data_IF_210458252411
#
_entry.id   IF_210458252411
#
_cell.length_a   1.000
_cell.length_b   1.000
_cell.length_c   1.000
_cell.angle_alpha   90.00
_cell.angle_beta   90.00
_cell.angle_gamma   90.00
#
_symmetry.space_group_name_H-M   'P 1'
#
loop_
_entity.id
_entity.type
_entity.pdbx_description
1 polymer ?
#
# COMPACT_ATOMS: atom_id res chain seq x y z
N UNK A 1 -56.06 20.22 42.08
CA UNK A 1 -55.73 18.94 40.87
C UNK A 1 -55.13 17.76 41.29
N UNK A 2 -56.12 16.88 41.42
CA UNK A 2 -55.83 15.29 42.27
C UNK A 2 -54.71 14.52 41.43
N UNK A 3 -54.15 13.99 42.47
CA UNK A 3 -52.72 13.24 42.45
C UNK A 3 -52.59 12.47 41.30
N UNK A 4 -53.37 12.58 40.65
CA UNK A 4 -53.29 11.31 38.95
C UNK A 4 -52.85 12.25 37.48
N UNK A 5 -53.19 13.54 38.10
CA UNK A 5 -52.92 14.49 36.72
C UNK A 5 -50.95 14.87 37.07
N UNK A 6 -50.46 15.08 38.50
CA UNK A 6 -49.35 15.11 38.64
C UNK A 6 -48.27 14.45 37.93
N UNK A 7 -48.62 13.31 38.22
CA UNK A 7 -48.43 11.69 37.90
C UNK A 7 -48.00 11.58 36.11
N UNK A 8 -49.06 11.98 35.31
CA UNK A 8 -48.36 11.59 33.90
C UNK A 8 -48.04 12.87 33.77
N UNK A 9 -47.93 14.36 34.17
CA UNK A 9 -47.29 15.23 33.88
C UNK A 9 -45.06 15.48 33.96
N UNK A 10 -45.46 14.57 35.27
CA UNK A 10 -44.25 13.89 35.37
C UNK A 10 -43.43 12.47 34.87
N UNK A 11 -44.69 11.99 34.17
CA UNK A 11 -43.79 10.91 33.30
C UNK A 11 -43.53 11.47 31.97
N UNK A 12 -44.40 12.38 31.80
CA UNK A 12 -44.37 13.13 30.48
C UNK A 12 -42.96 13.62 30.54
N UNK A 13 -42.73 14.07 30.94
CA UNK A 13 -41.26 15.04 31.42
C UNK A 13 -40.25 14.09 31.66
N UNK A 14 -40.21 12.94 31.99
CA UNK A 14 -39.02 11.91 31.91
C UNK A 14 -38.91 10.93 30.78
N UNK A 15 -40.28 11.52 29.87
CA UNK A 15 -40.06 10.96 28.51
C UNK A 15 -39.92 11.69 27.69
N UNK A 16 -39.93 13.29 27.82
CA UNK A 16 -39.24 14.20 26.87
C UNK A 16 -37.61 14.05 27.13
N UNK A 17 -37.18 13.79 28.31
CA UNK A 17 -36.18 14.24 28.88
C UNK A 17 -35.29 13.09 28.76
N UNK A 18 -36.21 11.61 27.87
CA UNK A 18 -35.40 10.51 27.60
C UNK A 18 -34.89 10.15 26.11
N UNK A 19 -36.56 11.15 25.48
CA UNK A 19 -35.93 11.68 23.91
C UNK A 19 -35.03 13.07 23.76
N UNK A 20 -34.74 13.43 24.84
CA UNK A 20 -34.04 14.51 24.64
C UNK A 20 -32.70 14.46 25.41
N UNK A 21 -32.39 13.15 25.66
CA UNK A 21 -30.69 12.58 25.94
C UNK A 21 -29.65 12.95 24.21
N UNK A 22 -29.26 14.27 24.35
CA UNK A 22 -28.55 13.98 23.05
C UNK A 22 -27.37 12.74 22.67
N UNK A 23 -28.18 11.89 21.72
CA UNK A 23 -27.48 10.81 21.71
C UNK A 23 -25.63 11.26 21.70
N UNK A 24 -24.73 10.83 22.31
CA UNK A 24 -23.55 11.18 22.66
C UNK A 24 -23.10 10.76 21.19
N UNK A 25 -22.81 11.15 20.32
CA UNK A 25 -22.17 11.12 19.57
C UNK A 25 -20.74 10.19 20.31
N UNK A 26 -20.97 8.70 20.76
CA UNK A 26 -19.58 7.91 20.63
C UNK A 26 -19.65 8.40 19.18
N UNK A 27 -18.59 9.06 18.72
CA UNK A 27 -17.93 9.09 17.56
C UNK A 27 -16.93 8.31 17.90
N UNK A 28 -17.36 6.68 17.36
CA UNK A 28 -16.68 6.01 17.08
C UNK A 28 -15.82 6.08 15.97
N UNK A 29 -14.86 6.64 16.23
CA UNK A 29 -14.03 6.56 14.94
C UNK A 29 -13.64 5.51 14.19
N UNK A 30 -14.50 5.42 13.53
CA UNK A 30 -14.48 5.09 12.30
C UNK A 30 -12.96 4.05 11.64
N UNK A 31 -12.72 2.65 12.19
CA UNK A 31 -11.80 2.70 11.63
C UNK A 31 -11.60 2.25 10.27
N UNK A 32 -10.69 3.08 10.01
CA UNK A 32 -10.15 2.92 8.58
C UNK A 32 -10.27 1.89 7.70
N UNK A 33 -10.27 1.30 6.48
CA UNK A 33 -10.44 0.27 5.85
C UNK A 33 -9.28 -0.20 5.43
N UNK A 34 -8.02 0.82 5.50
CA UNK A 34 -6.40 0.11 5.48
C UNK A 34 -5.80 -0.12 6.80
N UNK A 35 -6.27 -0.04 8.09
CA UNK A 35 -5.88 -0.59 9.12
C UNK A 35 -6.81 -1.51 9.39
N UNK A 36 -7.81 -2.53 8.75
CA UNK A 36 -8.25 -3.54 9.22
C UNK A 36 -7.62 -4.69 8.72
N UNK A 37 -7.66 -5.61 8.99
CA UNK A 37 -7.50 -7.11 9.00
C UNK A 37 -8.53 -7.92 9.53
N UNK A 38 -8.81 -8.82 8.88
CA UNK A 38 -9.46 -9.95 9.28
C UNK A 38 -9.03 -11.06 10.24
N UNK A 39 -9.91 -11.53 10.90
CA UNK A 39 -9.38 -12.92 11.74
C UNK A 39 -8.89 -13.79 11.55
N UNK A 40 -9.50 -14.13 9.94
CA UNK A 40 -8.93 -15.18 9.09
C UNK A 40 -7.24 -14.98 8.99
N UNK A 41 -7.24 -13.75 8.42
CA UNK A 41 -6.11 -13.31 7.56
C UNK A 41 -4.91 -13.43 9.09
N UNK A 42 -5.50 -12.81 10.06
CA UNK A 42 -4.36 -12.97 11.03
C UNK A 42 -3.66 -13.93 11.68
N UNK A 43 -5.24 -15.19 11.78
CA UNK A 43 -4.30 -16.28 12.48
C UNK A 43 -3.77 -17.02 11.50
N UNK A 44 -4.28 -16.74 10.09
CA UNK A 44 -3.01 -17.34 8.69
C UNK A 44 -1.74 -16.94 8.63
N UNK A 45 -1.63 -16.04 8.93
CA UNK A 45 0.18 -15.31 8.87
C UNK A 45 0.47 -15.47 10.21
N UNK A 46 -0.33 -15.77 11.48
CA UNK A 46 0.60 -15.73 12.37
C UNK A 46 0.77 -17.59 12.53
N UNK A 47 0.13 -18.06 11.75
CA UNK A 47 0.65 -19.74 11.55
C UNK A 47 1.27 -20.17 10.65
N UNK A 48 1.78 -18.78 9.83
CA UNK A 48 2.71 -18.78 8.58
C UNK A 48 4.48 -17.78 8.86
N UNK A 49 4.29 -17.52 10.43
CA UNK A 49 5.26 -16.79 10.93
C UNK A 49 6.49 -17.06 10.69
N UNK A 50 7.41 -18.42 10.90
CA UNK A 50 8.64 -19.19 10.65
C UNK A 50 9.19 -18.77 9.31
N UNK A 51 7.51 -19.08 8.01
CA UNK A 51 7.99 -19.36 6.90
C UNK A 51 8.20 -17.69 6.45
N UNK A 52 6.98 -16.64 6.64
CA UNK A 52 7.45 -15.20 6.67
C UNK A 52 8.81 -14.81 7.16
N UNK A 53 9.26 -15.48 7.99
CA UNK A 53 10.33 -14.58 8.99
C UNK A 53 11.79 -15.13 7.98
N UNK A 54 11.54 -16.40 7.44
CA UNK A 54 12.58 -16.92 6.64
C UNK A 54 12.80 -16.73 5.50
N UNK A 55 11.08 -16.18 4.98
CA UNK A 55 11.37 -15.36 3.14
C UNK A 55 12.09 -14.05 3.63
N UNK A 56 11.39 -13.66 4.77
CA UNK A 56 11.84 -12.17 4.84
C UNK A 56 13.42 -11.93 5.39
N UNK A 57 14.38 -12.57 5.99
CA UNK A 57 15.22 -12.67 6.32
C UNK A 57 16.44 -12.99 5.27
N UNK A 58 15.90 -13.96 4.40
CA UNK A 58 16.63 -14.07 2.93
C UNK A 58 16.65 -13.13 2.05
N UNK A 59 15.66 -12.33 1.78
CA UNK A 59 15.28 -11.48 1.01
C UNK A 59 16.49 -10.06 1.66
N UNK A 60 16.50 -9.86 2.86
CA UNK A 60 16.84 -9.03 3.67
C UNK A 60 18.29 -9.25 3.32
N UNK A 61 19.19 -10.00 3.59
CA UNK A 61 20.67 -10.44 3.54
C UNK A 61 20.89 -10.45 2.41
N UNK A 62 19.98 -10.23 1.04
CA UNK A 62 20.39 -10.66 -0.01
C UNK A 62 20.55 -8.49 -0.27
N UNK A 63 19.76 -8.35 -0.10
CA UNK A 63 19.77 -6.60 0.19
C UNK A 63 20.78 -5.74 0.82
N UNK A 64 20.95 -5.89 2.12
CA UNK A 64 21.88 -6.32 2.96
C UNK A 64 22.39 -7.06 4.37
N UNK A 65 23.54 -7.54 3.76
CA UNK A 65 24.10 -8.66 4.03
C UNK A 65 24.81 -8.11 5.68
N UNK A 66 24.94 -6.99 5.95
CA UNK A 66 25.24 -6.23 7.74
C UNK A 66 23.92 -5.62 8.34
N UNK A 67 22.83 -6.52 7.71
CA UNK A 67 21.48 -6.33 8.77
C UNK A 67 21.10 -7.96 9.78
N UNK A 68 20.77 -6.96 10.90
CA UNK A 68 20.82 -8.22 11.76
C UNK A 68 18.74 -8.41 11.69
N UNK A 69 19.40 -10.55 11.57
CA UNK A 69 17.99 -10.86 11.06
C UNK A 69 16.50 -10.56 12.15
N UNK A 70 15.75 -10.42 11.44
CA UNK A 70 14.53 -10.14 12.26
C UNK A 70 13.93 -11.21 12.86
N UNK A 71 13.52 -11.28 14.02
CA UNK A 71 13.53 -12.34 15.34
C UNK A 71 12.00 -12.90 15.91
N UNK A 72 10.75 -12.04 15.14
CA UNK A 72 9.46 -12.05 15.50
C UNK A 72 8.71 -11.27 14.34
N UNK A 73 7.73 -11.96 13.98
CA UNK A 73 6.63 -11.18 13.71
C UNK A 73 5.87 -10.14 14.66
N UNK A 74 5.53 -8.89 14.31
CA UNK A 74 4.47 -8.25 15.03
C UNK A 74 3.48 -7.60 13.99
N UNK A 75 2.37 -7.47 14.10
CA UNK A 75 1.40 -7.07 13.17
C UNK A 75 0.44 -5.57 13.96
N UNK A 76 0.96 -5.70 14.97
CA UNK A 76 0.62 -4.01 15.75
C UNK A 76 0.85 -2.91 14.15
N UNK A 77 1.68 -2.53 13.42
CA UNK A 77 1.61 -1.83 12.80
C UNK A 77 1.58 -2.52 10.93
N UNK A 78 0.53 -2.49 10.69
CA UNK A 78 -0.01 -2.34 9.24
C UNK A 78 -0.49 -1.89 8.17
N UNK A 79 -0.85 -2.05 7.02
CA UNK A 79 -1.86 -1.29 5.70
C UNK A 79 -2.07 -2.26 5.35
N UNK A 80 -3.24 -2.28 4.47
CA UNK A 80 -3.74 -3.71 3.97
C UNK A 80 -3.79 -2.30 2.36
N UNK A 81 -3.30 -3.10 1.58
CA UNK A 81 -3.33 -2.06 0.24
C UNK A 81 -4.09 -3.15 -0.60
N UNK A 82 -5.08 -2.60 -1.35
CA UNK A 82 -5.66 -3.76 -2.61
C UNK A 82 -4.99 -3.28 -3.79
N UNK A 83 -4.68 -4.70 -4.40
CA UNK A 83 -3.45 -4.46 -5.86
C UNK A 83 -4.80 -5.11 -6.97
N UNK A 84 -4.20 -4.85 -7.91
CA UNK A 84 -5.26 -5.11 -8.67
C UNK A 84 -6.72 -4.60 -8.97
N UNK A 85 -7.10 -3.99 -8.48
CA UNK A 85 -7.94 -3.07 -8.04
C UNK A 85 -7.97 -1.96 -8.85
N UNK A 86 -8.88 -1.80 -9.91
CA UNK A 86 -9.13 -0.73 -10.77
C UNK A 86 -10.02 0.44 -10.23
N UNK A 87 -9.71 1.08 -9.07
CA UNK A 87 -10.69 2.11 -8.89
C UNK A 87 -11.27 3.16 -9.98
N UNK A 88 -10.31 3.29 -10.57
CA UNK A 88 -10.70 4.36 -11.42
C UNK A 88 -11.82 3.80 -12.59
N UNK A 89 -11.49 2.44 -13.10
CA UNK A 89 -12.83 1.89 -13.90
C UNK A 89 -14.06 1.55 -13.38
N UNK A 90 -14.56 2.11 -12.26
CA UNK A 90 -16.06 2.64 -11.47
C UNK A 90 -16.44 4.06 -12.41
N UNK A 91 -17.95 3.71 -12.86
CA UNK A 91 -19.00 4.40 -13.61
C UNK A 91 -19.02 5.81 -12.44
N UNK A 92 -18.95 5.59 -11.60
CA UNK A 92 -18.83 7.12 -10.24
C UNK A 92 -18.53 6.54 -9.32
N UNK A 93 -18.33 7.55 -8.50
CA UNK A 93 -17.27 7.69 -7.09
C UNK A 93 -17.95 7.52 -5.90
N UNK A 94 -18.84 6.83 -5.75
CA UNK A 94 -20.27 6.72 -4.67
C UNK A 94 -19.24 5.31 -4.03
N UNK A 95 -18.83 5.67 -2.54
CA UNK A 95 -18.85 4.56 -1.36
C UNK A 95 -19.42 3.28 -1.52
N UNK A 96 -20.50 3.11 -2.12
CA UNK A 96 -21.19 1.88 -2.76
C UNK A 96 -20.65 1.12 -3.39
N UNK A 97 -20.13 2.10 -4.82
CA UNK A 97 -19.65 1.22 -5.97
C UNK A 97 -18.10 0.92 -5.42
N UNK A 98 -17.34 1.64 -4.69
CA UNK A 98 -16.12 1.32 -4.24
C UNK A 98 -15.78 0.12 -3.30
N UNK A 99 -17.12 -0.15 -2.67
CA UNK A 99 -17.11 -1.08 -1.23
C UNK A 99 -17.80 -2.54 -2.00
N UNK A 100 -18.14 -2.51 -3.08
CA UNK A 100 -18.33 -3.84 -4.50
C UNK A 100 -17.53 -3.76 -4.33
N UNK A 101 -16.64 -3.43 -5.00
CA UNK A 101 -14.99 -3.61 -6.19
C UNK A 101 -14.07 -4.02 -4.83
N UNK A 102 -14.17 -3.81 -3.59
CA UNK A 102 -13.34 -4.02 -2.74
C UNK A 102 -13.87 -5.55 -2.00
N UNK A 103 -14.99 -5.69 -1.98
CA UNK A 103 -15.58 -7.06 -1.31
C UNK A 103 -15.37 -7.90 -2.79
N UNK A 104 -15.45 -7.79 -4.01
CA UNK A 104 -14.89 -8.55 -4.98
C UNK A 104 -13.45 -8.97 -5.19
N UNK A 105 -12.48 -7.63 -4.80
CA UNK A 105 -10.65 -7.85 -4.42
C UNK A 105 -10.84 -9.08 -3.26
N UNK A 106 -11.72 -8.83 -1.82
CA UNK A 106 -11.33 -9.61 -0.89
C UNK A 106 -11.73 -11.06 -1.03
N UNK A 107 -12.42 -11.30 -2.34
CA UNK A 107 -12.86 -12.66 -2.39
C UNK A 107 -11.96 -13.55 -3.07
N UNK A 108 -11.10 -12.66 -4.30
CA UNK A 108 -10.59 -12.99 -4.80
C UNK A 108 -8.79 -13.07 -4.40
N UNK A 109 -8.73 -12.43 -3.26
CA UNK A 109 -7.43 -11.75 -2.48
C UNK A 109 -6.85 -11.30 -2.91
N UNK A 110 -7.24 -10.05 -3.65
CA UNK A 110 -6.60 -9.64 -4.52
C UNK A 110 -6.17 -7.40 -3.57
N UNK A 111 -5.36 -7.89 -2.85
CA UNK A 111 -4.68 -7.45 -1.38
C UNK A 111 -3.46 -7.97 -1.02
N UNK A 112 -2.32 -6.69 -0.52
CA UNK A 112 -1.47 -7.30 0.78
C UNK A 112 -1.57 -6.86 1.98
N UNK A 113 -1.07 -7.28 2.48
CA UNK A 113 -0.29 -6.11 3.64
C UNK A 113 1.21 -5.57 3.81
N UNK A 114 1.21 -4.36 4.10
CA UNK A 114 2.42 -4.00 4.06
C UNK A 114 2.58 -3.55 6.16
N UNK A 115 3.86 -4.37 6.50
CA UNK A 115 3.98 -4.64 7.85
C UNK A 115 5.40 -4.06 7.88
N UNK A 116 5.54 -3.19 9.25
CA UNK A 116 6.24 -2.84 9.94
C UNK A 116 7.01 -4.08 10.86
N UNK A 117 8.25 -4.40 10.22
CA UNK A 117 9.04 -5.84 11.41
C UNK A 117 10.35 -4.21 11.86
N UNK A 118 10.83 -5.52 13.09
CA UNK A 118 11.77 -4.33 13.30
C UNK A 118 13.33 -5.60 13.06
N UNK A 119 14.22 -4.54 12.91
CA UNK A 119 15.65 -5.88 12.96
C UNK A 119 16.61 -4.52 13.54
N UNK A 120 16.55 -5.09 15.03
CA UNK A 120 17.88 -4.27 15.77
C UNK A 120 17.31 -2.55 16.28
N UNK A 121 18.08 -1.27 15.74
CA UNK A 121 17.23 -0.45 15.61
C UNK A 121 16.22 -0.18 14.31
N UNK A 122 16.41 -0.99 13.12
CA UNK A 122 16.00 -0.51 12.20
C UNK A 122 14.79 -1.33 11.68
N UNK A 123 13.93 0.07 10.79
CA UNK A 123 12.70 -0.57 10.48
C UNK A 123 12.88 -1.29 9.18
N UNK A 124 11.80 -2.15 8.93
CA UNK A 124 11.98 -2.97 7.59
C UNK A 124 10.24 -2.79 7.73
N UNK A 125 9.98 -2.10 6.37
CA UNK A 125 8.74 -2.28 5.12
C UNK A 125 8.42 -3.82 4.57
N UNK A 126 7.54 -4.59 4.83
CA UNK A 126 7.54 -5.92 4.31
C UNK A 126 6.15 -6.42 3.64
N UNK A 127 5.98 -6.63 2.33
CA UNK A 127 4.87 -7.19 1.99
C UNK A 127 4.20 -8.52 2.01
N UNK A 128 3.25 -9.15 2.26
CA UNK A 128 2.83 -10.33 3.22
C UNK A 128 1.59 -10.19 1.51
N UNK A 129 1.56 -11.49 1.00
CA UNK A 129 0.55 -11.63 0.29
C UNK A 129 0.16 -13.21 0.73
N UNK A 130 -0.75 -13.62 0.39
CA UNK A 130 -1.48 -14.87 0.57
C UNK A 130 -1.22 -15.72 -0.94
N UNK A 131 -0.79 -16.50 -1.41
CA UNK A 131 0.11 -17.21 -2.63
C UNK A 131 -1.03 -17.87 -3.19
N UNK A 132 -1.57 -17.57 -4.41
CA UNK A 132 -2.83 -17.69 -5.35
C UNK A 132 -2.02 -18.54 -6.55
N UNK A 133 -2.56 -19.22 -7.23
CA UNK A 133 -2.28 -19.90 -8.59
C UNK A 133 -1.22 -18.95 -9.71
N UNK A 134 -0.15 -19.05 -9.87
CA UNK A 134 0.18 -18.40 -11.11
C UNK A 134 -1.05 -18.67 -12.25
N UNK A 135 -0.30 -17.41 -13.15
CA UNK A 135 -1.36 -17.08 -14.49
C UNK A 135 -0.58 -18.19 -15.35
N UNK A 136 -0.81 -18.25 -16.83
CA UNK A 136 -0.16 -18.46 -17.60
C UNK A 136 0.88 -17.19 -18.00
N UNK A 137 0.77 -16.19 -18.03
CA UNK A 137 2.01 -15.24 -18.32
C UNK A 137 2.55 -15.05 -17.19
N UNK A 138 2.67 -15.88 -15.87
CA UNK A 138 3.84 -15.66 -14.79
C UNK A 138 4.17 -17.23 -14.83
N UNK A 139 3.86 -17.65 -15.39
CA UNK A 139 4.69 -18.77 -15.31
C UNK A 139 5.25 -18.98 -16.79
N UNK A 140 5.37 -18.11 -17.72
CA UNK A 140 6.14 -17.75 -19.03
C UNK A 140 7.61 -17.35 -18.37
N UNK A 141 7.74 -16.73 -17.27
CA UNK A 141 8.73 -16.13 -16.88
C UNK A 141 9.65 -16.96 -15.85
N UNK A 142 9.15 -18.16 -15.72
CA UNK A 142 10.00 -18.79 -14.44
C UNK A 142 10.50 -20.36 -14.71
N UNK A 143 10.99 -20.91 -14.24
CA UNK A 143 11.47 -22.30 -14.51
C UNK A 143 10.89 -23.09 -13.69
N UNK A 144 10.71 -24.45 -14.36
CA UNK A 144 9.75 -25.70 -13.82
C UNK A 144 10.19 -26.01 -12.50
N UNK A 145 11.23 -25.89 -11.64
CA UNK A 145 11.65 -25.81 -10.48
C UNK A 145 10.88 -24.22 -9.47
N UNK A 146 11.00 -22.92 -10.30
CA UNK A 146 10.17 -22.39 -9.36
C UNK A 146 9.14 -22.11 -9.85
N UNK A 147 8.41 -22.63 -10.39
CA UNK A 147 6.69 -22.87 -10.70
C UNK A 147 6.18 -23.76 -9.17
N UNK A 148 6.94 -25.07 -9.59
CA UNK A 148 6.33 -26.63 -8.35
C UNK A 148 7.43 -25.71 -6.94
N UNK A 149 8.29 -24.80 -6.68
CA UNK A 149 8.46 -24.34 -5.43
C UNK A 149 7.29 -23.50 -4.85
N UNK A 150 6.87 -22.26 -6.40
CA UNK A 150 5.77 -21.65 -5.75
C UNK A 150 4.29 -22.92 -5.73
N UNK A 151 4.05 -24.03 -5.91
CA UNK A 151 2.41 -24.17 -5.18
C UNK A 151 2.49 -24.98 -3.80
N UNK A 152 4.00 -24.89 -3.04
CA UNK A 152 3.46 -24.44 -1.81
C UNK A 152 3.12 -23.53 -0.95
N UNK A 153 3.33 -22.24 -1.73
CA UNK A 153 3.17 -20.68 -1.22
C UNK A 153 1.28 -20.81 -1.43
N UNK A 154 0.72 -21.45 -2.40
CA UNK A 154 -0.62 -21.42 -2.78
C UNK A 154 -1.33 -21.56 -1.64
N UNK A 155 -2.10 -20.59 -1.13
CA UNK A 155 -2.89 -20.48 -0.24
C UNK A 155 -2.09 -20.34 1.64
N UNK A 156 -1.22 -19.92 0.87
CA UNK A 156 -0.40 -19.69 2.59
C UNK A 156 -0.06 -18.20 2.34
N UNK A 157 0.14 -17.74 3.93
CA UNK A 157 0.82 -16.04 3.62
C UNK A 157 2.80 -16.20 3.40
N UNK A 158 2.86 -15.57 3.06
CA UNK A 158 4.40 -15.59 2.96
C UNK A 158 4.53 -14.30 2.48
N UNK A 159 6.58 -13.77 2.54
CA UNK A 159 7.20 -12.92 2.61
C UNK A 159 7.02 -12.14 0.87
N UNK A 160 6.84 -11.22 -0.10
CA UNK A 160 7.22 -10.93 -1.24
C UNK A 160 8.69 -10.17 -1.39
N UNK A 161 8.41 -9.04 -0.78
CA UNK A 161 9.46 -8.29 -0.61
C UNK A 161 9.17 -7.72 0.71
N UNK A 162 10.94 -7.12 1.03
CA UNK A 162 11.76 -6.38 2.48
C UNK A 162 12.43 -4.96 1.98
N UNK A 163 11.87 -3.72 2.18
CA UNK A 163 12.44 -2.81 1.85
C UNK A 163 13.14 -2.11 3.47
N UNK A 164 14.42 -1.44 3.20
CA UNK A 164 15.53 -1.12 4.30
C UNK A 164 14.70 0.71 4.25
N UNK A 165 14.19 0.89 5.55
CA UNK A 165 13.93 2.19 5.52
C UNK A 165 14.71 2.92 6.80
N UNK A 166 15.25 3.50 6.89
CA UNK A 166 15.45 4.37 8.35
C UNK A 166 14.30 5.47 8.94
N UNK A 167 13.54 5.60 8.01
CA UNK A 167 11.60 6.00 8.55
C UNK A 167 10.76 4.87 8.09
N UNK A 168 9.76 4.34 8.03
CA UNK A 168 9.04 3.49 7.43
C UNK A 168 8.17 5.05 6.58
N UNK A 169 7.93 5.14 5.43
CA UNK A 169 7.72 5.77 4.75
C UNK A 169 5.92 5.62 4.22
N UNK A 170 5.66 4.09 4.07
CA UNK A 170 4.27 3.91 4.00
C UNK A 170 3.30 4.29 4.92
N UNK A 171 3.67 3.49 5.72
CA UNK A 171 2.87 3.53 7.04
C UNK A 171 2.63 4.34 7.74
N UNK A 172 3.65 5.21 7.86
CA UNK A 172 3.46 6.92 8.69
C UNK A 172 2.73 7.55 7.59
N UNK A 173 3.13 7.27 6.33
CA UNK A 173 2.13 8.52 5.36
C UNK A 173 0.74 8.13 5.03
N UNK A 174 0.13 6.97 5.32
CA UNK A 174 -1.18 6.63 5.71
C UNK A 174 -1.62 6.90 6.84
N UNK A 175 -0.76 7.15 8.48
CA UNK A 175 -1.43 7.32 9.51
C UNK A 175 -1.57 9.42 9.46
N UNK A 176 -0.95 9.88 8.68
CA UNK A 176 -0.99 10.80 8.18
C UNK A 176 -2.02 11.58 7.48
N UNK A 177 -2.57 10.83 6.46
CA UNK A 177 -3.62 11.20 5.82
C UNK A 177 -4.67 10.82 6.43
N UNK A 178 -4.47 9.48 6.96
CA UNK A 178 -5.69 8.87 8.04
C UNK A 178 -6.26 10.01 8.75
N UNK A 179 -5.86 10.85 9.88
CA UNK A 179 -5.46 11.62 10.37
C UNK A 179 -6.10 13.40 9.77
N UNK A 180 -6.04 13.53 8.59
CA UNK A 180 -6.24 14.73 7.78
C UNK A 180 -8.12 14.30 7.17
N UNK A 181 -8.54 13.21 7.25
CA UNK A 181 -9.54 12.73 6.44
C UNK A 181 -10.94 12.68 7.54
N UNK A 182 -11.96 13.43 7.30
CA UNK A 182 -12.92 12.76 8.36
C UNK A 182 -14.31 12.13 7.71
N UNK A 183 -13.88 10.85 7.56
CA UNK A 183 -14.43 9.62 6.44
C UNK A 183 -13.46 8.51 6.77
N UNK A 184 -13.27 7.46 5.57
CA UNK A 184 -12.31 6.29 5.58
C UNK A 184 -11.31 6.49 4.54
N UNK A 185 -10.44 5.56 4.50
CA UNK A 185 -9.30 5.50 4.05
C UNK A 185 -9.09 3.90 3.41
N UNK A 186 -8.86 4.27 1.87
CA UNK A 186 -8.41 2.90 1.20
C UNK A 186 -7.22 2.73 0.70
N UNK A 187 -6.32 2.09 0.95
CA UNK A 187 -4.74 1.83 -0.09
C UNK A 187 -4.90 1.06 -1.08
N UNK A 188 -4.82 1.35 -2.19
CA UNK A 188 -4.93 0.78 -3.54
C UNK A 188 -2.92 0.60 -4.14
N UNK A 189 -2.83 -0.30 -4.75
CA UNK A 189 -1.66 0.13 -5.63
C UNK A 189 -2.00 -0.42 -7.31
N UNK A 190 -1.03 -0.29 -7.90
CA UNK A 190 -1.01 -0.64 -9.54
C UNK A 190 -2.39 -0.18 -10.44
N UNK A 191 -2.71 0.95 -10.26
CA UNK A 191 -3.50 1.95 -10.78
C UNK A 191 -3.44 2.74 -12.23
N UNK A 192 -3.86 2.16 -12.75
CA UNK A 192 -3.38 2.66 -14.81
C UNK A 192 -2.86 3.56 -15.13
N UNK A 193 -1.47 3.25 -15.33
CA UNK A 193 -0.94 4.88 -15.53
C UNK A 193 -0.52 5.98 -14.50
N UNK A 194 -0.35 5.51 -12.95
CA UNK A 194 0.16 5.73 -11.62
C UNK A 194 0.88 4.44 -11.41
N UNK A 195 2.06 4.98 -10.67
CA UNK A 195 2.96 4.07 -10.05
C UNK A 195 2.89 4.22 -8.42
N UNK A 196 2.79 2.90 -7.75
CA UNK A 196 3.51 3.29 -5.91
C UNK A 196 1.78 3.54 -5.71
N UNK A 197 1.56 2.93 -4.69
CA UNK A 197 0.55 2.75 -3.59
C UNK A 197 0.28 4.16 -3.15
N UNK A 198 -1.57 4.13 -3.32
CA UNK A 198 -2.60 5.72 -3.20
C UNK A 198 -3.28 5.07 -2.20
N UNK A 199 -3.55 6.24 -1.26
CA UNK A 199 -4.45 6.04 -0.35
C UNK A 199 -6.20 6.89 -1.35
N UNK A 200 -7.27 6.21 -1.00
CA UNK A 200 -8.47 7.20 -1.07
C UNK A 200 -9.22 7.52 -0.14
N UNK A 201 -9.46 8.69 -0.04
CA UNK A 201 -10.22 9.24 1.01
C UNK A 201 -11.71 9.12 0.38
N UNK A 202 -12.53 8.40 1.52
CA UNK A 202 -14.54 8.59 0.86
C UNK A 202 -14.81 9.17 2.44
N UNK A 203 -15.48 10.40 1.63
CA UNK A 203 -15.83 11.35 2.77
C UNK A 203 -17.16 11.74 1.79
N UNK A 204 -18.54 11.22 3.40
CA UNK A 204 -19.70 12.18 2.22
C UNK A 204 -20.34 11.16 1.54
N UNK A 205 -20.06 9.95 1.35
CA UNK A 205 -20.44 8.90 0.68
C UNK A 205 -19.56 8.83 -0.90
N UNK A 206 -18.80 9.03 -0.88
CA UNK A 206 -17.56 9.56 -2.27
C UNK A 206 -16.33 9.14 -2.05
N UNK A 207 -16.06 9.38 -3.12
CA UNK A 207 -14.34 9.28 -3.34
C UNK A 207 -14.20 10.55 -3.50
N UNK A 208 -13.02 10.91 -2.57
CA UNK A 208 -13.01 13.16 -2.91
C UNK A 208 -11.32 13.18 -2.94
N UNK A 209 -10.55 12.41 -1.95
CA UNK A 209 -9.06 12.67 -2.38
C UNK A 209 -7.95 11.38 -2.34
N UNK A 210 -7.19 11.63 -3.05
CA UNK A 210 -5.81 10.81 -3.41
C UNK A 210 -4.77 11.26 -2.27
N UNK A 211 -3.64 9.91 -1.77
CA UNK A 211 -3.03 10.67 -1.24
C UNK A 211 -1.74 9.70 -1.13
N UNK A 212 -0.35 9.71 -2.19
CA UNK A 212 0.81 8.92 -2.29
C UNK A 212 0.57 8.75 -0.88
N UNK A 213 1.27 7.01 -0.67
CA UNK A 213 1.75 6.25 0.42
C UNK A 213 3.47 6.39 0.49
N UNK A 214 3.91 6.32 -1.21
CA UNK A 214 5.59 5.87 -1.32
C UNK A 214 5.93 7.39 -1.29
N UNK A 215 7.35 7.27 -0.86
CA UNK A 215 7.85 9.00 -1.39
C UNK A 215 8.42 9.08 -2.69
N UNK A 216 8.50 8.44 -3.33
CA UNK A 216 8.23 8.26 -5.19
C UNK A 216 6.82 7.98 -6.08
N UNK A 217 6.32 8.63 -5.85
CA UNK A 217 5.35 8.63 -6.83
C UNK A 217 5.80 9.10 -8.48
N UNK A 218 6.31 7.46 -9.36
CA UNK A 218 7.08 8.30 -10.20
C UNK A 218 6.07 7.20 -11.51
N UNK A 219 5.64 7.56 -12.11
CA UNK A 219 4.77 9.58 -12.60
C UNK A 219 3.83 8.85 -13.43
N UNK A 220 3.02 9.68 -14.01
CA UNK A 220 3.13 10.46 -15.17
C UNK A 220 3.63 11.56 -15.65
N UNK A 221 5.30 11.68 -16.18
CA UNK A 221 6.07 12.30 -15.93
C UNK A 221 5.95 13.86 -14.84
N UNK A 222 5.19 13.50 -13.24
CA UNK A 222 5.62 13.98 -12.06
C UNK A 222 3.78 14.56 -11.94
N UNK A 223 2.49 14.18 -12.25
CA UNK A 223 1.59 15.36 -11.37
C UNK A 223 1.89 16.37 -12.21
N UNK A 224 2.53 16.82 -13.51
CA UNK A 224 3.77 17.87 -13.80
C UNK A 224 2.24 18.97 -14.78
N UNK A 225 1.94 19.74 -14.52
CA UNK A 225 2.87 20.88 -13.57
C UNK A 225 2.72 21.27 -12.47
N UNK A 226 2.18 20.25 -11.54
CA UNK A 226 1.20 20.36 -10.09
C UNK A 226 -0.45 20.82 -10.63
N UNK A 227 -1.45 21.56 -9.97
CA UNK A 227 -2.70 21.84 -9.98
C UNK A 227 -1.71 23.24 -10.29
N UNK A 228 -0.40 23.88 -10.73
CA UNK A 228 0.11 24.80 -10.72
C UNK A 228 0.48 25.65 -8.83
N UNK A 229 1.47 24.97 -8.69
CA UNK A 229 2.07 25.79 -7.31
C UNK A 229 1.58 26.73 -5.89
N UNK A 230 0.34 25.81 -5.97
CA UNK A 230 -0.47 26.74 -4.34
C UNK A 230 -0.89 25.65 -3.82
N UNK A 231 -0.36 23.86 -4.11
CA UNK A 231 -1.18 23.21 -3.30
C UNK A 231 -0.41 21.66 -2.58
N UNK A 232 0.95 22.37 -3.33
CA UNK A 232 2.10 21.28 -2.79
C UNK A 232 3.07 22.14 -1.65
N UNK A 233 3.07 22.89 -0.95
CA UNK A 233 3.68 23.50 0.57
C UNK A 233 2.79 22.97 1.22
N UNK A 234 3.02 21.82 2.05
CA UNK A 234 3.35 21.39 3.36
C UNK A 234 2.23 21.38 4.22
N UNK A 235 1.26 20.98 3.92
CA UNK A 235 0.14 20.70 4.79
C UNK A 235 -0.72 19.50 3.99
N UNK A 236 -1.97 18.74 4.75
CA UNK A 236 -2.34 17.65 4.80
C UNK A 236 -3.60 17.70 3.33
N UNK A 237 -3.11 18.10 2.41
CA UNK A 237 -4.54 18.42 1.36
C UNK A 237 -5.22 17.42 0.74
N UNK A 238 -4.28 16.50 0.26
CA UNK A 238 -4.43 15.43 -0.69
C UNK A 238 -4.85 16.09 -1.70
N UNK A 239 -5.01 14.77 -3.19
CA UNK A 239 -5.34 15.47 -4.90
C UNK A 239 -6.65 14.87 -4.67
N UNK A 240 -7.23 15.45 -5.86
CA UNK A 240 -8.64 15.40 -5.98
C UNK A 240 -9.14 14.21 -6.70
N UNK A 241 -9.35 12.91 -6.31
CA UNK A 241 -9.71 11.90 -6.88
C UNK A 241 -10.48 11.92 -7.71
N UNK A 242 -11.21 12.59 -8.30
CA UNK A 242 -12.59 12.80 -9.55
C UNK A 242 -11.44 13.52 -10.48
N UNK A 243 -11.05 14.55 -10.59
CA UNK A 243 -9.72 15.23 -11.45
C UNK A 243 -8.66 13.98 -12.07
N UNK A 244 -7.91 12.63 -10.96
CA UNK A 244 -6.91 12.22 -11.37
C UNK A 244 -7.85 11.13 -12.04
N UNK A 245 -8.93 10.69 -11.74
CA UNK A 245 -9.58 9.63 -12.69
C UNK A 245 -10.20 9.64 -13.84
N UNK A 246 -10.69 10.90 -14.36
CA UNK A 246 -10.84 11.43 -15.44
C UNK A 246 -9.40 11.84 -16.36
N UNK A 247 -8.14 11.85 -15.78
CA UNK A 247 -7.32 11.84 -16.66
C UNK A 247 -6.94 10.41 -16.65
N UNK A 248 -6.62 9.68 -15.99
CA UNK A 248 -6.21 8.34 -16.30
C UNK A 248 -7.27 7.70 -17.14
N UNK A 249 -8.54 7.84 -17.06
CA UNK A 249 -9.44 7.41 -18.02
C UNK A 249 -9.32 7.84 -19.50
N UNK A 250 -8.83 9.24 -19.59
CA UNK A 250 -8.70 9.87 -20.72
C UNK A 250 -7.37 9.38 -21.96
N UNK A 251 -6.29 8.88 -20.89
CA UNK A 251 -5.40 8.62 -21.87
C UNK A 251 -4.74 7.30 -21.92
N UNK A 252 -5.29 6.67 -21.23
CA UNK A 252 -4.43 5.07 -20.16
C UNK A 252 -5.07 4.19 -20.39
N UNK A 253 -6.73 3.73 -20.97
CA UNK A 253 -7.64 2.31 -21.11
C UNK A 253 -6.96 1.50 -21.92
N UNK A 254 -5.82 2.00 -22.77
CA UNK A 254 -5.44 1.24 -24.01
C UNK A 254 -4.07 0.24 -23.11
N UNK A 255 -3.29 0.67 -21.87
CA UNK A 255 -2.30 0.42 -21.24
C UNK A 255 -2.37 -0.79 -20.60
N UNK A 256 -2.22 -1.62 -20.36
CA UNK A 256 -2.21 -2.98 -19.84
C UNK A 256 -1.42 -2.97 -18.23
N UNK A 257 -3.04 -3.38 -17.37
CA UNK A 257 -2.29 -3.46 -15.98
C UNK A 257 -0.60 -3.69 -15.26
N UNK A 258 0.15 -4.61 -16.24
CA UNK A 258 1.20 -5.11 -16.39
C UNK A 258 2.01 -3.81 -16.55
N UNK A 259 2.12 -3.15 -17.29
CA UNK A 259 2.42 -1.60 -17.45
C UNK A 259 2.46 -0.52 -16.33
N UNK A 260 1.93 -0.38 -15.11
CA UNK A 260 1.17 0.29 -14.41
C UNK A 260 2.18 -0.22 -12.91
N UNK A 261 2.98 -1.11 -13.41
CA UNK A 261 4.53 -0.91 -12.31
C UNK A 261 4.40 -0.92 -10.56
N UNK A 262 3.35 -1.60 -10.38
CA UNK A 262 2.85 -1.95 -8.90
C UNK A 262 2.31 -3.80 -8.46
N UNK A 263 2.50 -4.39 -9.71
CA UNK A 263 2.96 -5.79 -9.58
C UNK A 263 4.02 -6.45 -8.74
N UNK A 264 4.15 -6.50 -7.51
CA UNK A 264 5.20 -7.42 -7.47
C UNK A 264 4.99 -8.90 -7.83
N UNK A 265 5.83 -8.99 -8.71
CA UNK A 265 6.18 -10.53 -9.86
C UNK A 265 6.46 -11.27 -8.27
N UNK A 266 5.16 -12.00 -7.57
CA UNK A 266 5.06 -12.52 -6.53
C UNK A 266 6.15 -13.71 -6.62
N UNK A 267 6.09 -14.45 -7.93
CA UNK A 267 7.03 -15.42 -8.08
C UNK A 267 8.62 -15.39 -7.99
N UNK A 268 9.08 -14.23 -8.55
CA UNK A 268 11.19 -14.01 -8.65
C UNK A 268 11.25 -13.39 -7.34
N UNK A 269 10.46 -12.63 -6.38
CA UNK A 269 10.78 -12.00 -5.05
C UNK A 269 11.26 -10.46 -5.63
N UNK A 270 11.05 -10.06 -6.74
CA UNK A 270 11.62 -8.96 -7.45
C UNK A 270 10.20 -8.21 -7.24
N UNK A 271 11.02 -6.85 -6.62
CA UNK A 271 9.84 -5.33 -6.82
C UNK A 271 9.40 -5.29 -8.07
N UNK A 272 8.57 -4.60 -8.32
CA UNK A 272 8.43 -3.79 -9.80
C UNK A 272 9.01 -3.03 -9.95
N UNK A 273 9.79 -2.27 -9.21
CA UNK A 273 10.98 -1.33 -9.03
C UNK A 273 11.80 -2.13 -10.23
N UNK A 274 12.08 -1.54 -11.70
CA UNK A 274 13.19 -1.67 -12.41
C UNK A 274 14.32 -1.57 -12.01
N UNK A 275 15.24 -3.11 -12.06
CA UNK A 275 16.10 -2.84 -11.53
C UNK A 275 17.31 -2.53 -12.50
N UNK A 276 17.14 -1.81 -13.66
CA UNK A 276 17.33 -1.35 -14.77
C UNK A 276 18.30 0.10 -14.66
N UNK A 277 17.90 0.84 -13.71
CA UNK A 277 18.80 2.03 -13.50
C UNK A 277 19.89 2.13 -13.09
N UNK A 278 19.61 1.29 -11.70
CA UNK A 278 21.06 1.17 -10.65
C UNK A 278 22.22 0.56 -11.37
N UNK A 279 22.09 -0.61 -12.21
CA UNK A 279 22.51 -0.90 -12.98
C UNK A 279 23.12 -0.61 -13.74
N UNK A 280 22.47 0.35 -14.74
CA UNK A 280 22.87 0.55 -14.95
C UNK A 280 23.84 1.99 -15.05
N UNK A 281 23.59 2.96 -13.87
CA UNK A 281 25.01 3.48 -13.71
C UNK A 281 26.21 3.10 -12.73
N UNK A 282 26.11 2.00 -12.18
CA UNK A 282 27.18 1.29 -11.56
C UNK A 282 28.13 0.89 -12.73
N UNK A 283 27.66 0.20 -14.17
CA UNK A 283 28.37 -0.53 -15.08
C UNK A 283 29.09 0.95 -15.64
N UNK A 284 28.37 2.24 -16.02
CA UNK A 284 29.28 3.55 -16.57
C UNK A 284 29.94 3.70 -15.51
N UNK A 285 29.81 3.99 -14.36
CA UNK A 285 30.96 4.98 -13.36
C UNK A 285 32.37 3.31 -13.09
N UNK A 286 31.80 2.71 -13.12
CA UNK A 286 32.83 1.61 -13.19
C UNK A 286 33.90 1.60 -14.67
N UNK A 287 33.48 1.52 -15.85
CA UNK A 287 33.63 1.88 -16.97
C UNK A 287 34.63 3.25 -17.23
N UNK A 288 33.88 4.51 -16.59
CA UNK A 288 34.68 5.40 -16.39
C UNK A 288 35.71 5.39 -15.41
N UNK A 289 35.84 4.79 -14.05
CA UNK A 289 36.93 4.68 -13.38
C UNK A 289 38.32 3.44 -14.06
N UNK A 290 37.57 2.44 -14.47
CA UNK A 290 38.74 1.71 -15.51
C UNK A 290 39.44 2.66 -16.48
N UNK A 291 38.59 3.23 -17.31
CA UNK A 291 39.22 4.18 -17.94
C UNK A 291 39.59 5.27 -17.62
N UNK A 292 39.70 5.87 -16.55
CA UNK A 292 40.28 7.01 -16.08
C UNK A 292 41.62 6.52 -15.55
N UNK A 293 41.70 5.45 -14.53
CA UNK A 293 42.68 4.59 -13.96
C UNK A 293 43.56 4.39 -14.86
N UNK A 294 43.07 3.67 -16.08
CA UNK A 294 44.07 3.15 -17.51
C UNK A 294 45.02 4.17 -17.87
N UNK A 295 44.27 5.93 -17.99
CA UNK A 295 44.84 6.60 -19.16
C UNK A 295 45.89 7.49 -17.68
N UNK A 296 45.29 7.46 -16.50
CA UNK A 296 46.52 8.00 -15.48
C UNK A 296 47.95 6.95 -15.44
N UNK A 297 47.62 5.72 -15.73
CA UNK A 297 49.09 4.77 -15.48
C UNK A 297 49.33 4.76 -16.64
N UNK A 298 49.03 5.25 -17.79
CA UNK A 298 49.79 5.82 -19.17
C UNK A 298 50.77 6.43 -19.29
N UNK A 299 50.01 7.42 -18.70
CA UNK A 299 50.60 8.57 -18.66
C UNK A 299 51.87 8.88 -17.68
N UNK A 300 52.31 8.22 -16.59
CA UNK A 300 52.94 7.63 -15.36
C UNK A 300 54.09 6.94 -15.93
N UNK A 301 53.49 5.91 -16.99
CA UNK A 301 54.81 4.96 -17.40
C UNK A 301 55.30 5.66 -18.70
N UNK A 302 55.03 6.69 -19.18
CA UNK A 302 55.45 7.55 -20.17
C UNK A 302 56.45 8.66 -19.83
N UNK A 303 57.08 8.96 -18.05
CA UNK A 303 58.52 9.45 -17.98
C UNK A 303 59.37 8.86 -17.68
#
# INVERSE_FOLDING_TARGET
>A
MKKKNLFAVTLCLILTAACCIPAFAAETRQEKTCFTMSKEDREGILSAEKAILSDANAILEAEDASASPVKKLSLDEFVKVYTNTDVFSLKDDSAGSLQQLLKASDAENHYIYEVILHSGKTSLEVCLEKGKPLTDSEKENLTDKEIKDFQHKIGTWYCTSVTVHPDPVITETVKQAADSVNGDLIAVDSLPGLHGALAVSVEHGKATKLFPLSGTLVSYDAIKDAVDQKLITKTNTGYSYSKIKTLANADYRNVSSEQSGGGTDAASGRSAFLPGITAGILCAAGVIVVLVLWKTRKQKGAR
#
